data_IF_024301367435
#
_entry.id   IF_024301367435
#
_cell.length_a   1.000
_cell.length_b   1.000
_cell.length_c   1.000
_cell.angle_alpha   90.00
_cell.angle_beta   90.00
_cell.angle_gamma   90.00
#
_symmetry.space_group_name_H-M   'P 1'
#
loop_
_entity.id
_entity.type
_entity.pdbx_description
1 polymer ?
#
# COMPACT_ATOMS: atom_id res chain seq x y z
N UNK A 1 -3.10 -2.71 12.72
CA UNK A 1 -4.13 -2.00 11.68
C UNK A 1 -4.58 -0.55 12.35
N UNK A 2 -4.81 -0.80 14.08
CA UNK A 2 -5.21 0.65 14.50
C UNK A 2 -4.30 1.63 13.91
N UNK A 3 -2.90 2.10 14.59
CA UNK A 3 -1.80 2.75 14.04
C UNK A 3 -1.66 3.39 12.61
N UNK A 4 -1.90 2.83 11.88
CA UNK A 4 -2.27 2.96 9.76
C UNK A 4 -3.12 3.71 10.04
N UNK A 5 -4.48 3.14 10.19
CA UNK A 5 -5.99 4.06 10.38
C UNK A 5 -5.93 5.63 11.25
N UNK A 6 -5.54 5.09 12.40
CA UNK A 6 -5.04 6.53 13.45
C UNK A 6 -4.41 7.43 12.47
N UNK A 7 -3.20 6.98 11.81
CA UNK A 7 -2.40 8.25 11.28
C UNK A 7 -2.67 8.68 9.93
N UNK A 8 -3.78 8.11 9.27
CA UNK A 8 -4.53 8.49 8.34
C UNK A 8 -6.09 9.70 8.61
N UNK A 9 -6.35 9.28 9.32
CA UNK A 9 -6.97 10.33 9.92
C UNK A 9 -6.39 11.48 10.38
N UNK A 10 -5.47 11.37 11.21
CA UNK A 10 -4.50 12.61 11.83
C UNK A 10 -3.95 13.57 10.70
N UNK A 11 -3.53 12.66 9.46
CA UNK A 11 -3.02 13.44 8.54
C UNK A 11 -3.60 14.12 7.33
N UNK A 12 -5.05 13.53 7.28
CA UNK A 12 -6.23 13.55 6.04
C UNK A 12 -7.38 14.30 6.79
N UNK A 13 -7.56 15.20 7.83
CA UNK A 13 -8.51 15.46 8.77
C UNK A 13 -9.80 15.20 7.85
N UNK A 14 -9.92 16.26 6.92
CA UNK A 14 -11.02 16.88 5.76
C UNK A 14 -11.46 15.60 5.16
N UNK A 15 -10.47 14.62 4.86
CA UNK A 15 -10.59 13.63 3.70
C UNK A 15 -10.20 12.33 4.69
N UNK A 16 -10.08 11.98 5.54
CA UNK A 16 -10.24 10.99 6.39
C UNK A 16 -10.57 9.56 5.91
N UNK A 17 -12.34 9.83 5.89
CA UNK A 17 -13.26 8.86 5.15
C UNK A 17 -12.39 8.30 4.05
N UNK A 18 -12.64 9.09 3.05
CA UNK A 18 -11.72 8.69 1.52
C UNK A 18 -10.49 8.17 1.61
N UNK A 19 -9.56 8.67 2.30
CA UNK A 19 -8.59 8.05 2.89
C UNK A 19 -8.54 6.28 3.42
N UNK A 20 -9.76 6.43 4.29
CA UNK A 20 -9.51 4.97 4.83
C UNK A 20 -9.97 4.18 4.01
N UNK A 21 -11.17 4.73 3.46
CA UNK A 21 -11.82 3.78 1.94
C UNK A 21 -11.05 3.40 0.82
N UNK A 22 -10.00 4.27 0.44
CA UNK A 22 -8.84 3.88 -0.34
C UNK A 22 -7.84 2.76 0.27
N UNK A 23 -7.70 3.11 1.55
CA UNK A 23 -6.81 2.10 2.23
C UNK A 23 -7.69 0.71 1.93
N UNK A 24 -8.95 0.51 2.43
CA UNK A 24 -9.43 -0.69 2.38
C UNK A 24 -9.73 -1.02 1.01
N UNK A 25 -9.89 -0.63 -0.28
CA UNK A 25 -10.33 -0.73 -0.89
C UNK A 25 -8.53 -1.54 -1.76
N UNK A 26 -7.71 -0.82 -1.43
CA UNK A 26 -5.79 -1.89 -2.20
C UNK A 26 -5.91 -2.48 -1.57
N UNK A 27 -6.31 -3.10 -0.18
CA UNK A 27 -6.26 -4.03 0.81
C UNK A 27 -7.23 -5.28 -0.01
N UNK A 28 -8.20 -4.61 -0.28
CA UNK A 28 -8.94 -5.88 -0.72
C UNK A 28 -9.15 -6.55 -2.02
N UNK A 29 -8.57 -5.32 -3.31
CA UNK A 29 -8.51 -5.66 -4.64
C UNK A 29 -6.76 -6.32 -4.11
N UNK A 30 -5.97 -6.11 -3.61
CA UNK A 30 -4.71 -7.06 -3.65
C UNK A 30 -4.95 -8.47 -2.99
N UNK A 31 -5.95 -8.60 -2.06
CA UNK A 31 -6.45 -9.90 -1.26
C UNK A 31 -7.03 -10.35 -2.44
N UNK A 32 -7.87 -10.10 -3.35
CA UNK A 32 -8.11 -10.81 -4.56
C UNK A 32 -7.93 -11.03 -5.48
N UNK A 33 -6.95 -10.28 -5.65
CA UNK A 33 -5.92 -10.66 -7.36
C UNK A 33 -5.16 -11.80 -7.12
N UNK A 34 -4.23 -11.72 -5.72
CA UNK A 34 -3.22 -12.27 -5.37
C UNK A 34 -3.38 -13.89 -5.43
N UNK A 35 -4.95 -14.40 -4.83
CA UNK A 35 -5.19 -15.93 -4.85
C UNK A 35 -5.34 -16.40 -6.61
N UNK A 36 -6.35 -15.11 -7.07
CA UNK A 36 -6.07 -15.34 -8.63
C UNK A 36 -5.42 -15.41 -9.28
N UNK A 37 -4.23 -14.68 -9.21
CA UNK A 37 -3.01 -14.67 -10.12
C UNK A 37 -2.37 -16.29 -9.49
N UNK A 38 -2.86 -16.20 -8.39
CA UNK A 38 -1.57 -17.32 -7.26
C UNK A 38 -1.83 -18.47 -8.09
N UNK A 39 -3.10 -19.09 -8.17
CA UNK A 39 -3.45 -20.78 -8.96
C UNK A 39 -2.52 -20.63 -10.66
N UNK A 40 -2.95 -19.44 -11.71
CA UNK A 40 -2.34 -19.72 -12.37
C UNK A 40 -0.34 -19.76 -12.60
N UNK A 41 -0.16 -19.21 -11.35
CA UNK A 41 1.51 -19.15 -11.20
C UNK A 41 1.78 -20.35 -10.37
N UNK A 42 1.50 -20.61 -9.88
CA UNK A 42 1.45 -22.34 -9.42
C UNK A 42 1.58 -23.38 -9.94
N UNK A 43 0.50 -23.54 -11.00
CA UNK A 43 0.22 -24.05 -11.98
C UNK A 43 1.55 -24.01 -13.20
N UNK A 44 2.41 -22.49 -13.34
CA UNK A 44 3.30 -22.58 -14.05
C UNK A 44 4.65 -22.96 -13.98
N UNK A 45 5.17 -22.63 -12.26
CA UNK A 45 5.89 -22.98 -11.77
C UNK A 45 6.29 -23.91 -10.60
N UNK A 46 5.19 -24.01 -10.22
CA UNK A 46 5.12 -24.89 -8.59
C UNK A 46 5.43 -23.99 -7.45
N UNK A 47 5.24 -24.85 -6.52
CA UNK A 47 5.53 -24.53 -5.25
C UNK A 47 6.59 -23.33 -4.66
N UNK A 48 7.86 -24.33 -5.24
CA UNK A 48 9.02 -23.82 -5.03
C UNK A 48 9.20 -22.11 -5.52
N UNK A 49 8.93 -22.03 -6.96
CA UNK A 49 9.47 -21.10 -7.26
C UNK A 49 8.53 -20.16 -7.30
N UNK A 50 7.12 -20.00 -7.35
CA UNK A 50 6.11 -19.83 -6.91
C UNK A 50 6.03 -18.76 -5.59
N UNK A 51 6.53 -19.53 -4.76
CA UNK A 51 6.79 -18.83 -3.47
C UNK A 51 8.20 -17.90 -3.22
N UNK A 52 9.04 -18.47 -4.18
CA UNK A 52 10.12 -17.20 -4.44
C UNK A 52 9.94 -15.55 -5.04
N UNK A 53 8.93 -15.83 -6.74
CA UNK A 53 8.62 -14.70 -7.22
C UNK A 53 7.70 -14.13 -6.09
N UNK A 54 6.57 -14.40 -5.15
CA UNK A 54 5.99 -13.85 -4.13
C UNK A 54 7.18 -13.24 -3.60
N UNK A 55 8.14 -13.74 -2.77
CA UNK A 55 9.17 -13.16 -1.74
C UNK A 55 9.89 -11.80 -2.54
N UNK A 56 10.41 -12.45 -4.22
CA UNK A 56 11.30 -11.12 -4.78
C UNK A 56 10.13 -9.62 -4.89
N UNK A 57 8.40 -10.17 -5.14
CA UNK A 57 7.79 -9.14 -5.05
C UNK A 57 7.39 -8.23 -3.50
N UNK A 58 7.49 -8.60 -2.66
CA UNK A 58 7.31 -8.32 -1.16
C UNK A 58 8.64 -7.70 -1.38
N UNK A 59 9.62 -8.14 -1.45
CA UNK A 59 10.97 -7.43 -1.39
C UNK A 59 11.35 -6.39 -1.85
N UNK A 60 10.61 -6.07 -3.10
CA UNK A 60 10.82 -4.83 -4.27
C UNK A 60 10.06 -3.82 -3.62
N UNK A 61 8.43 -4.53 -2.31
CA UNK A 61 7.89 -3.87 -1.69
C UNK A 61 8.51 -2.64 -0.69
N UNK A 62 9.49 -3.69 0.62
CA UNK A 62 10.21 -3.16 1.59
C UNK A 62 10.92 -1.55 0.82
N UNK A 63 11.35 -1.34 0.00
CA UNK A 63 11.70 0.61 -0.51
C UNK A 63 10.93 1.58 0.02
N UNK A 64 9.31 0.69 -0.46
CA UNK A 64 8.30 2.25 -0.77
C UNK A 64 8.41 2.82 0.86
N UNK A 65 8.45 2.48 1.77
CA UNK A 65 7.91 2.75 3.14
C UNK A 65 9.36 3.97 3.53
N UNK A 66 9.85 3.63 3.01
CA UNK A 66 11.48 4.19 3.02
C UNK A 66 11.63 5.45 1.86
N UNK A 67 10.95 5.63 0.62
CA UNK A 67 10.94 6.69 0.12
C UNK A 67 10.38 7.41 0.53
N UNK A 68 8.32 6.68 0.63
CA UNK A 68 7.74 7.59 1.12
C UNK A 68 8.47 8.44 2.33
N UNK A 69 8.74 8.03 2.99
CA UNK A 69 9.48 8.65 4.46
C UNK A 69 10.30 10.10 4.12
N UNK A 70 11.23 9.68 3.21
CA UNK A 70 12.15 10.41 2.48
C UNK A 70 11.68 11.55 1.60
N UNK A 71 10.68 11.42 1.21
CA UNK A 71 9.94 12.34 -0.17
C UNK A 71 8.79 12.79 0.95
N UNK A 72 8.03 11.76 1.72
CA UNK A 72 6.82 12.58 2.19
C UNK A 72 6.72 14.28 3.04
N UNK A 73 7.71 14.35 3.31
CA UNK A 73 8.27 15.64 4.08
C UNK A 73 8.13 16.74 2.80
N UNK A 74 8.72 16.32 1.74
CA UNK A 74 8.49 17.34 0.14
C UNK A 74 7.12 17.70 0.15
N UNK A 75 6.40 16.37 0.03
CA UNK A 75 4.92 16.42 -0.47
C UNK A 75 3.75 16.90 0.60
N UNK A 76 4.65 16.76 1.69
CA UNK A 76 3.35 17.60 3.03
C UNK A 76 3.85 19.45 2.57
N UNK A 77 5.03 19.34 2.95
CA UNK A 77 5.42 21.09 2.71
C UNK A 77 4.81 21.63 1.25
N UNK A 78 4.37 20.71 0.25
CA UNK A 78 4.04 21.73 -1.06
C UNK A 78 2.59 22.63 -0.81
N UNK A 79 2.96 23.51 -1.07
CA UNK A 79 1.85 24.53 -1.12
C UNK A 79 0.68 23.85 -2.05
N UNK A 80 0.46 23.25 -2.48
CA UNK A 80 -0.66 22.66 -3.40
C UNK A 80 -1.43 21.31 -2.31
N UNK A 81 -0.55 20.96 -1.45
CA UNK A 81 -1.69 19.89 -0.42
C UNK A 81 -1.78 20.98 0.77
N UNK A 82 -1.55 21.95 1.04
CA UNK A 82 -2.11 22.52 2.14
C UNK A 82 -3.24 23.41 2.03
N UNK A 83 -4.23 22.27 3.07
CA UNK A 83 -5.60 22.75 2.98
C UNK A 83 -5.66 24.05 3.58
N UNK A 84 -5.74 25.39 3.17
CA UNK A 84 -5.89 26.83 3.99
C UNK A 84 -7.14 26.22 4.40
N UNK A 85 -7.53 26.89 5.93
CA UNK A 85 -8.73 26.85 6.60
C UNK A 85 -9.29 28.52 6.29
#
# INVERSE_FOLDING_TARGET
MMTTSTYLVDAYTIHAASAMAANTLFRSVVGAVLPLAGLRMYDKLGLGWGNSLLAFIALALVPLPVIFYRYGERIRTSKRFQVSF
#
